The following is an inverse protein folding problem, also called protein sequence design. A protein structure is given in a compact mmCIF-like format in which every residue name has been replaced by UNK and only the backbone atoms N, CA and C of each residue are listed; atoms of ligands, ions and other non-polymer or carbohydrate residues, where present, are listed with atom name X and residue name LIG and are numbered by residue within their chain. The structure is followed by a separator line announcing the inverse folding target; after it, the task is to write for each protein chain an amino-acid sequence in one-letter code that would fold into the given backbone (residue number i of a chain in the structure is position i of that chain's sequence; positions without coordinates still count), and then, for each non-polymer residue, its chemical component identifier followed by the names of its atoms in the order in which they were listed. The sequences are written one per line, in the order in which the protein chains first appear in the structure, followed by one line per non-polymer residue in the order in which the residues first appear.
data_IF_110006748523
#
_entry.id   IF_110006748523
#
_cell.length_a   1.000
_cell.length_b   1.000
_cell.length_c   1.000
_cell.angle_alpha   90.00
_cell.angle_beta   90.00
_cell.angle_gamma   90.00
#
_symmetry.space_group_name_H-M   'P 1'
#
loop_
_entity.id
_entity.type
_entity.pdbx_description
1 polymer ?
#
# COMPACT_ATOMS: atom_id res chain seq x y z
N UNK A 1 3.04 -1.68 9.72
CA UNK A 1 3.00 -0.94 8.63
C UNK A 1 1.81 -0.70 7.71
N UNK A 2 1.67 0.21 7.20
CA UNK A 2 0.43 0.63 6.69
C UNK A 2 1.01 -0.55 5.24
N UNK A 3 -0.29 -0.48 4.45
CA UNK A 3 -1.03 -1.48 3.37
C UNK A 3 -1.05 -1.24 2.32
N UNK A 4 -0.36 -1.32 1.38
CA UNK A 4 -0.94 -0.30 -0.28
C UNK A 4 -1.41 -1.24 -1.37
N UNK A 5 -2.40 -1.57 -1.99
CA UNK A 5 -2.64 -1.79 -3.70
C UNK A 5 -2.39 -0.86 -4.58
N UNK A 6 -1.13 -1.56 -5.24
CA UNK A 6 -0.89 -0.13 -6.27
C UNK A 6 -1.65 -1.02 -7.38
N UNK A 7 -2.16 -0.64 -8.35
CA UNK A 7 -2.73 -0.76 -10.20
C UNK A 7 -1.99 0.08 -10.44
N UNK A 8 -1.69 -1.27 -11.66
CA UNK A 8 -0.53 -0.34 -12.96
C UNK A 8 -1.43 -0.74 -13.94
N UNK A 9 -0.97 0.48 -14.69
CA UNK A 9 -1.65 0.45 -16.24
C UNK A 9 -0.27 0.39 -16.92
N UNK A 10 0.20 -0.42 -18.18
CA UNK A 10 0.85 -0.48 -18.69
C UNK A 10 0.86 -0.66 -20.09
N UNK A 11 2.27 0.02 -21.28
CA UNK A 11 2.19 -0.10 -22.69
C UNK A 11 1.94 -1.28 -22.87
N UNK A 12 1.03 -1.31 -23.93
CA UNK A 12 0.86 -2.77 -24.85
C UNK A 12 1.67 -3.16 -25.53
N UNK A 13 2.74 -2.18 -25.58
CA UNK A 13 3.63 -2.57 -27.08
C UNK A 13 5.17 -3.69 -26.08
N UNK A 14 4.76 -3.15 -24.69
CA UNK A 14 5.50 -3.78 -23.65
C UNK A 14 5.46 -4.40 -22.57
N UNK A 15 4.31 -4.97 -22.58
CA UNK A 15 3.57 -5.87 -21.69
C UNK A 15 4.18 -6.59 -20.92
N UNK A 16 4.22 -7.84 -21.72
CA UNK A 16 4.94 -8.90 -21.04
C UNK A 16 6.49 -9.18 -20.37
N UNK A 17 7.19 -8.04 -21.20
CA UNK A 17 8.68 -7.69 -20.81
C UNK A 17 8.37 -6.91 -19.14
N UNK A 18 7.38 -5.70 -19.20
CA UNK A 18 6.97 -5.61 -17.90
C UNK A 18 6.67 -5.87 -16.78
N UNK A 19 5.67 -7.07 -16.96
CA UNK A 19 5.12 -7.75 -15.97
C UNK A 19 6.31 -9.01 -15.96
N UNK A 20 6.82 -9.12 -16.60
CA UNK A 20 8.48 -10.03 -15.86
C UNK A 20 9.03 -9.51 -15.23
N UNK A 21 9.03 -8.14 -15.49
CA UNK A 21 10.14 -6.74 -14.60
C UNK A 21 9.48 -6.97 -13.51
N UNK A 22 8.24 -6.69 -13.17
CA UNK A 22 7.72 -6.50 -11.92
C UNK A 22 7.64 -7.82 -11.00
N UNK A 23 7.50 -8.75 -11.63
CA UNK A 23 7.39 -10.27 -10.86
C UNK A 23 8.82 -10.64 -10.36
N UNK A 24 9.73 -9.77 -11.05
CA UNK A 24 11.23 -9.94 -10.39
C UNK A 24 11.82 -9.11 -9.25
N UNK A 25 11.07 -8.21 -8.66
CA UNK A 25 11.18 -7.41 -8.01
C UNK A 25 11.41 -8.43 -6.66
N UNK A 26 12.75 -7.84 -6.09
CA UNK A 26 12.42 -8.31 -4.61
C UNK A 26 12.12 -8.02 -3.58
N UNK A 27 11.54 -9.14 -2.40
CA UNK A 27 11.26 -8.97 -1.37
C UNK A 27 11.48 -7.51 -0.53
N UNK A 28 12.65 -6.47 -0.93
CA UNK A 28 13.09 -5.09 -0.45
C UNK A 28 13.35 -4.69 -1.35
N UNK A 29 12.29 -4.21 -2.56
CA UNK A 29 12.66 -3.45 -4.08
C UNK A 29 13.10 -2.22 -3.47
N UNK A 30 12.93 -1.15 -2.19
CA UNK A 30 12.87 0.21 -1.80
C UNK A 30 13.38 0.17 -0.15
N UNK A 31 14.35 1.00 -0.35
CA UNK A 31 14.37 1.35 1.61
C UNK A 31 13.08 1.33 2.20
N UNK A 32 12.32 0.80 3.47
CA UNK A 32 11.16 0.81 3.86
C UNK A 32 9.96 0.61 3.30
N UNK A 33 10.16 -0.15 2.29
CA UNK A 33 9.47 -0.88 1.68
C UNK A 33 9.47 -2.40 1.84
N UNK A 34 8.61 -2.89 1.84
CA UNK A 34 8.42 -4.60 2.18
C UNK A 34 7.62 -5.36 0.63
N UNK A 35 7.83 -5.87 -0.27
CA UNK A 35 6.91 -6.34 -1.59
C UNK A 35 6.48 -7.34 -0.86
N UNK A 36 5.03 -7.63 -1.16
CA UNK A 36 4.44 -8.72 -0.80
C UNK A 36 3.91 -10.07 -2.23
N UNK A 37 3.30 -8.89 -2.93
CA UNK A 37 2.83 -9.64 -4.23
C UNK A 37 2.51 -8.95 -5.10
N UNK A 38 2.69 -9.04 -6.14
CA UNK A 38 2.40 -9.35 -7.75
C UNK A 38 1.44 -9.93 -8.45
N UNK A 39 0.41 -9.38 -8.96
CA UNK A 39 -0.56 -10.20 -9.45
C UNK A 39 -1.49 -9.78 -10.50
N UNK A 40 -1.61 -10.56 -11.90
CA UNK A 40 -2.46 -10.14 -13.18
C UNK A 40 -4.04 -9.43 -12.57
N UNK A 41 -4.08 -8.55 -13.64
CA UNK A 41 -5.63 -7.77 -13.57
C UNK A 41 -5.93 -8.23 -15.20
N UNK A 42 -7.25 -8.91 -15.29
CA UNK A 42 -8.01 -8.57 -16.59
C UNK A 42 -8.75 -7.28 -16.47
N UNK A 43 -8.35 -6.01 -17.15
CA UNK A 43 -9.02 -4.83 -17.33
C UNK A 43 -8.39 -3.80 -17.75
N UNK A 44 -8.96 -2.68 -17.12
CA UNK A 44 -8.72 -1.29 -17.25
C UNK A 44 -6.48 -1.45 -16.97
N UNK A 45 -6.68 -2.39 -15.69
CA UNK A 45 -5.41 -2.05 -15.40
C UNK A 45 -5.09 -3.27 -15.42
N UNK A 46 -3.59 -3.92 -15.51
CA UNK A 46 -2.85 -4.73 -16.20
C UNK A 46 -2.07 -5.84 -15.18
N UNK A 47 -1.78 -4.99 -14.15
CA UNK A 47 -1.29 -5.46 -12.63
C UNK A 47 -1.02 -4.72 -11.27
N UNK A 48 -1.89 -5.78 -10.52
CA UNK A 48 -1.66 -4.92 -8.90
C UNK A 48 -0.21 -5.34 -8.12
N UNK A 49 0.27 -4.95 -7.64
CA UNK A 49 1.31 -4.81 -6.48
C UNK A 49 0.94 -4.46 -5.24
N UNK A 50 1.22 -5.35 -4.45
CA UNK A 50 0.74 -5.79 -3.35
C UNK A 50 2.05 -5.23 -2.31
N UNK A 51 1.93 -4.43 -1.42
CA UNK A 51 3.19 -3.92 -0.79
C UNK A 51 3.03 -2.82 1.10
N UNK A 52 3.33 -3.64 1.85
CA UNK A 52 3.79 -2.58 3.01
C UNK A 52 5.19 -2.00 3.14
N UNK A 53 4.93 -0.22 3.94
CA UNK A 53 5.84 0.26 4.07
C UNK A 53 6.25 1.29 5.51
N UNK A 54 6.96 1.87 5.91
CA UNK A 54 7.20 2.10 7.19
C UNK A 54 6.18 3.14 7.02
N UNK A 55 6.69 4.53 6.57
CA UNK A 55 5.81 5.35 6.49
C UNK A 55 5.34 6.02 4.86
N UNK A 56 4.01 6.69 4.71
CA UNK A 56 4.16 7.65 3.70
C UNK A 56 5.00 8.20 2.76
N UNK A 57 6.33 8.58 3.34
CA UNK A 57 6.91 9.29 2.20
C UNK A 57 7.97 7.94 1.84
N UNK A 58 8.49 6.86 2.13
CA UNK A 58 9.18 5.56 1.76
C UNK A 58 7.77 4.91 0.82
N UNK A 59 6.22 4.62 0.57
CA UNK A 59 5.73 4.48 -0.31
C UNK A 59 5.76 5.02 -1.62
N UNK A 60 5.51 6.99 -1.80
CA UNK A 60 5.18 7.23 -2.31
C UNK A 60 6.79 7.21 -3.06
N UNK A 61 8.07 7.45 -2.82
CA UNK A 61 9.58 6.94 -3.27
C UNK A 61 9.42 6.19 -4.10
N UNK A 62 8.77 5.07 -3.45
CA UNK A 62 9.04 3.47 -3.96
C UNK A 62 7.64 3.51 -5.23
N UNK A 63 6.95 4.38 -5.22
CA UNK A 63 5.78 4.64 -6.41
C UNK A 63 6.45 5.50 -7.63
N UNK A 64 6.83 5.95 -7.30
CA UNK A 64 7.16 7.23 -8.33
C UNK A 64 8.88 7.07 -8.90
N UNK A 65 9.95 6.92 -7.40
CA UNK A 65 11.29 6.95 -8.38
C UNK A 65 11.66 5.46 -8.58
N UNK A 66 10.67 4.26 -7.74
CA UNK A 66 10.67 2.73 -8.50
C UNK A 66 10.30 2.02 -9.20
N UNK A 67 8.72 2.23 -9.71
CA UNK A 67 7.95 1.74 -10.08
C UNK A 67 7.88 2.63 -11.25
N UNK A 68 7.40 3.75 -10.83
CA UNK A 68 7.43 4.96 -12.26
C UNK A 68 8.48 4.85 -13.38
N UNK A 69 9.70 4.13 -12.71
CA UNK A 69 10.90 4.56 -13.53
C UNK A 69 10.86 3.19 -14.66
N UNK A 70 10.39 1.99 -14.04
CA UNK A 70 9.88 1.15 -15.02
C UNK A 70 9.79 1.06 -16.56
N UNK A 71 10.19 0.59 -17.18
CA UNK A 71 9.82 1.22 -18.94
C UNK A 71 8.42 0.02 -19.11
N UNK A 72 7.67 0.64 -19.58
CA UNK A 72 6.53 0.14 -19.93
C UNK A 72 5.38 0.49 -18.62
N UNK A 73 5.77 0.92 -17.63
CA UNK A 73 4.30 1.39 -16.79
C UNK A 73 3.99 3.01 -17.44
N UNK A 74 2.51 2.74 -17.39
CA UNK A 74 2.26 4.56 -17.77
C UNK A 74 1.46 4.93 -17.11
N UNK A 75 1.01 4.68 -16.02
CA UNK A 75 0.07 5.13 -15.05
C UNK A 75 -0.09 3.69 -13.67
N UNK A 76 0.14 4.46 -12.60
CA UNK A 76 -0.03 3.94 -10.99
C UNK A 76 -1.00 4.94 -10.23
N UNK A 77 -1.79 3.69 -9.76
CA UNK A 77 -3.23 4.09 -8.91
C UNK A 77 -2.94 3.87 -7.81
N UNK A 78 -2.51 4.23 -6.74
CA UNK A 78 -1.96 3.53 -5.46
C UNK A 78 -3.06 4.10 -5.13
N UNK A 79 -3.87 2.88 -3.78
CA UNK A 79 -4.71 2.68 -2.69
C UNK A 79 -4.26 2.02 -1.60
N UNK A 80 -4.42 3.21 -0.73
CA UNK A 80 -4.00 3.15 1.07
C UNK A 80 -5.23 2.03 1.36
N UNK A 81 -5.09 1.18 1.80
CA UNK A 81 -5.44 -0.24 2.50
C UNK A 81 -5.78 -0.24 3.72
N UNK A 82 -5.34 0.64 4.88
CA UNK A 82 -5.87 1.36 6.02
C UNK A 82 -7.10 2.14 6.34
N UNK A 83 -7.68 2.10 7.05
CA UNK A 83 -9.21 2.66 7.09
C UNK A 83 -8.99 3.90 7.21
N UNK A 84 -9.68 5.27 6.76
CA UNK A 84 -9.66 6.62 7.43
C UNK A 84 -10.83 6.56 8.24
N UNK A 85 -10.41 5.73 9.84
CA UNK A 85 -11.14 5.74 11.03
C UNK A 85 -10.86 7.63 10.98
N UNK A 86 -12.21 8.32 11.25
CA UNK A 86 -11.71 9.71 11.51
C UNK A 86 -11.55 9.70 13.05
N UNK A 87 -11.47 10.91 13.57
CA UNK A 87 -10.98 10.82 14.94
C UNK A 87 -12.29 9.90 15.53
N UNK A 88 -11.99 9.15 16.37
CA UNK A 88 -13.00 8.08 17.11
C UNK A 88 -13.15 9.31 18.06
N UNK A 89 -14.26 9.75 18.30
CA UNK A 89 -14.62 10.18 19.39
C UNK A 89 -14.82 9.05 20.54
N UNK A 90 -13.64 8.94 21.25
CA UNK A 90 -13.47 8.76 23.03
C UNK A 90 -14.64 9.17 23.49
N UNK A 91 -16.07 8.20 23.75
CA UNK A 91 -16.55 8.80 24.75
C UNK A 91 -15.64 8.51 26.12
N UNK A 92 -14.87 9.55 26.56
CA UNK A 92 -14.90 8.88 28.47
C UNK A 92 -16.31 8.61 28.95
N UNK A 93 -16.31 7.26 29.05
CA UNK A 93 -17.20 7.20 29.88
C UNK A 93 -16.70 7.50 30.95
N UNK A 94 -17.02 8.86 31.77
CA UNK A 94 -17.49 8.90 33.21
C UNK A 94 -17.63 8.18 34.10
N UNK A 95 -16.72 8.37 35.19
CA UNK A 95 -16.77 7.61 36.53
C UNK A 95 -18.28 7.78 37.48
N UNK A 96 -18.49 6.44 38.39
CA UNK A 96 -18.78 6.27 39.51
C UNK A 96 -18.94 4.76 39.94
N UNK A 97 -18.90 4.16 40.73
CA UNK A 97 -18.73 4.09 42.21
C UNK A 97 -17.65 3.46 42.78
N UNK A 98 -16.92 3.57 43.74
CA UNK A 98 -15.70 3.10 44.18
C UNK A 98 -15.50 3.86 45.66
N UNK A 99 -16.59 3.96 46.28
CA UNK A 99 -16.96 5.00 47.87
C UNK A 99 -17.99 4.08 48.63
N UNK A 100 -17.32 3.83 49.83
CA UNK A 100 -18.42 2.92 50.55
C UNK A 100 -18.15 1.39 50.19
N UNK A 101 -17.22 0.64 51.07
CA UNK A 101 -17.04 -0.21 51.40
C UNK A 101 -16.23 0.06 52.83
N UNK A 102 -17.17 0.10 53.85
CA UNK A 102 -16.87 -0.35 55.30
C UNK A 102 -15.95 0.33 56.41
N UNK A 103 -16.49 1.13 56.84
CA UNK A 103 -16.52 1.58 58.13
C UNK A 103 -15.95 0.56 59.17
#
# INVERSE_FOLDING_TARGET
MPEYLLLLKLDKNKLLETIDTLRKLPKKPHSGVDLEHTMNIFGTWHVAVWFSSDNSTHAIDFINNKIGQIPGVVDAFPVATFPHMGPTKENPRENREESEESA
#
